data_IF_993326047653
#
_entry.id   IF_993326047653
#
_cell.length_a   1.000
_cell.length_b   1.000
_cell.length_c   1.000
_cell.angle_alpha   90.00
_cell.angle_beta   90.00
_cell.angle_gamma   90.00
#
_symmetry.space_group_name_H-M   'P 1'
#
loop_
_entity.id
_entity.type
_entity.pdbx_description
1 polymer ?
2 non-polymer ?
3 water ?
#
# COMPACT_ATOMS: atom_id res chain seq x y z
N UNK A 16 -7.48 -17.73 -2.54
CA UNK A 16 -5.99 -17.95 -2.48
C UNK A 16 -5.16 -16.63 -2.72
N UNK A 17 -4.89 -16.25 -3.97
CA UNK A 17 -4.16 -15.01 -4.25
C UNK A 17 -4.94 -13.77 -3.78
N UNK A 18 -4.37 -12.99 -2.89
CA UNK A 18 -5.02 -11.79 -2.41
C UNK A 18 -4.92 -10.60 -3.43
N UNK A 19 -6.06 -10.03 -3.81
CA UNK A 19 -6.06 -8.79 -4.62
C UNK A 19 -6.30 -7.59 -3.76
N UNK A 20 -5.53 -6.53 -3.90
CA UNK A 20 -5.85 -5.29 -3.20
C UNK A 20 -7.04 -4.60 -3.88
N UNK A 21 -7.87 -3.88 -3.13
CA UNK A 21 -9.08 -3.29 -3.74
C UNK A 21 -8.84 -1.84 -4.12
N UNK A 22 -9.88 -1.16 -4.65
CA UNK A 22 -9.68 0.18 -5.22
C UNK A 22 -9.35 1.23 -4.14
N UNK A 23 -9.70 0.96 -2.89
CA UNK A 23 -9.39 1.89 -1.77
C UNK A 23 -8.02 1.75 -1.14
N UNK A 24 -7.14 1.00 -1.80
CA UNK A 24 -5.84 0.67 -1.24
C UNK A 24 -4.77 1.11 -2.23
N UNK A 25 -3.89 2.00 -1.80
CA UNK A 25 -2.69 2.36 -2.53
C UNK A 25 -1.49 1.73 -1.85
N UNK A 26 -0.71 1.01 -2.63
CA UNK A 26 0.49 0.37 -2.15
C UNK A 26 1.68 1.10 -2.72
N UNK A 27 2.45 1.78 -1.87
CA UNK A 27 3.67 2.41 -2.32
C UNK A 27 4.87 1.58 -1.86
N UNK A 28 5.70 1.18 -2.80
CA UNK A 28 6.92 0.48 -2.46
C UNK A 28 8.04 1.47 -2.18
N UNK A 29 8.94 1.07 -1.28
CA UNK A 29 10.10 1.86 -0.97
C UNK A 29 10.83 2.20 -2.28
N UNK A 30 11.27 3.46 -2.45
CA UNK A 30 11.22 4.61 -1.54
C UNK A 30 10.13 5.63 -1.90
N UNK A 31 9.13 5.21 -2.65
CA UNK A 31 8.06 6.13 -3.06
C UNK A 31 7.26 6.64 -1.88
N UNK A 32 7.31 5.95 -0.76
CA UNK A 32 6.69 6.44 0.46
C UNK A 32 7.37 7.72 0.96
N UNK A 33 8.63 7.96 0.53
CA UNK A 33 9.36 9.14 0.95
C UNK A 33 9.30 10.27 -0.06
N UNK A 34 8.65 10.04 -1.20
CA UNK A 34 8.57 11.03 -2.24
C UNK A 34 7.60 12.13 -1.78
N UNK A 35 7.99 13.39 -1.92
CA UNK A 35 7.19 14.51 -1.43
C UNK A 35 6.65 15.36 -2.57
N UNK A 36 7.21 15.23 -3.76
CA UNK A 36 6.90 16.16 -4.86
C UNK A 36 7.67 17.47 -4.80
N UNK A 37 8.51 17.70 -3.80
CA UNK A 37 9.38 18.87 -3.74
C UNK A 37 10.80 18.64 -4.28
N UNK A 38 11.04 17.45 -4.75
CA UNK A 38 12.37 17.08 -5.22
C UNK A 38 12.74 17.91 -6.43
N UNK A 39 14.02 18.16 -6.64
CA UNK A 39 14.48 19.13 -7.63
C UNK A 39 15.27 18.45 -8.71
N UNK A 40 14.96 18.80 -9.97
CA UNK A 40 15.64 18.22 -11.12
C UNK A 40 17.14 18.48 -11.05
N UNK A 41 17.93 17.42 -11.17
CA UNK A 41 19.39 17.48 -11.04
C UNK A 41 19.98 16.44 -11.98
N UNK A 42 20.83 16.89 -12.92
CA UNK A 42 21.45 16.04 -13.90
C UNK A 42 22.81 15.60 -13.44
N UNK A 43 23.02 14.29 -13.37
CA UNK A 43 24.28 13.72 -12.99
C UNK A 43 24.55 12.63 -14.03
N UNK A 44 25.61 12.83 -14.80
CA UNK A 44 25.78 12.00 -16.01
C UNK A 44 25.95 10.51 -15.72
N UNK A 45 26.61 10.13 -14.63
CA UNK A 45 26.74 8.71 -14.28
C UNK A 45 25.39 8.06 -13.97
N UNK A 46 24.48 8.84 -13.37
CA UNK A 46 23.16 8.31 -13.07
C UNK A 46 22.37 8.18 -14.36
N UNK A 47 22.45 9.19 -15.23
CA UNK A 47 21.74 9.13 -16.49
C UNK A 47 22.20 7.95 -17.32
N UNK A 48 23.51 7.75 -17.42
CA UNK A 48 24.04 6.64 -18.19
C UNK A 48 23.55 5.30 -17.63
N UNK A 49 23.61 5.15 -16.31
CA UNK A 49 23.12 3.95 -15.65
C UNK A 49 21.62 3.75 -15.95
N UNK A 50 20.84 4.78 -15.88
CA UNK A 50 19.38 4.66 -16.11
C UNK A 50 19.07 4.25 -17.59
N UNK A 51 19.75 4.88 -18.55
CA UNK A 51 19.57 4.50 -19.97
C UNK A 51 19.84 3.03 -20.20
N UNK A 52 20.96 2.56 -19.67
CA UNK A 52 21.29 1.17 -19.77
C UNK A 52 20.28 0.30 -19.00
N UNK A 53 19.80 0.75 -17.85
CA UNK A 53 18.78 -0.01 -17.09
C UNK A 53 17.52 -0.24 -17.92
N UNK A 54 17.06 0.81 -18.60
CA UNK A 54 15.90 0.71 -19.47
C UNK A 54 16.12 -0.36 -20.51
N UNK A 55 17.25 -0.32 -21.22
CA UNK A 55 17.52 -1.29 -22.30
C UNK A 55 17.73 -2.71 -21.77
N UNK A 56 18.44 -2.85 -20.65
CA UNK A 56 18.86 -4.17 -20.19
C UNK A 56 17.85 -4.78 -19.22
N UNK A 57 17.35 -4.02 -18.25
CA UNK A 57 16.33 -4.56 -17.35
C UNK A 57 14.97 -4.56 -18.02
N UNK A 58 14.67 -3.51 -18.76
CA UNK A 58 13.33 -3.34 -19.37
C UNK A 58 13.26 -4.10 -20.67
N UNK A 59 14.20 -3.79 -21.55
CA UNK A 59 14.34 -4.54 -22.79
C UNK A 59 14.05 -3.73 -24.05
N UNK A 60 13.83 -2.42 -23.97
CA UNK A 60 13.55 -1.73 -25.25
C UNK A 60 14.81 -1.45 -26.06
N UNK A 61 14.66 -0.88 -27.25
CA UNK A 61 15.81 -0.57 -28.11
C UNK A 61 16.20 0.91 -28.17
N UNK A 62 15.58 1.78 -27.38
CA UNK A 62 15.87 3.21 -27.48
C UNK A 62 17.35 3.49 -27.30
N UNK A 63 17.84 4.38 -28.11
CA UNK A 63 19.23 4.82 -28.01
C UNK A 63 19.40 5.90 -26.92
N UNK A 64 20.65 6.18 -26.60
CA UNK A 64 21.00 7.22 -25.62
C UNK A 64 20.50 8.56 -26.10
N UNK A 65 20.57 8.80 -27.41
CA UNK A 65 20.10 10.05 -27.97
C UNK A 65 18.58 10.24 -27.70
N UNK A 66 17.81 9.16 -27.76
CA UNK A 66 16.40 9.28 -27.45
C UNK A 66 16.15 9.34 -25.95
N UNK A 67 16.89 8.58 -25.15
CA UNK A 67 16.59 8.53 -23.72
C UNK A 67 17.14 9.70 -22.92
N UNK A 68 18.37 10.13 -23.24
CA UNK A 68 19.03 11.16 -22.42
C UNK A 68 18.12 12.37 -22.16
N UNK A 69 17.47 12.94 -23.19
CA UNK A 69 16.66 14.14 -22.90
C UNK A 69 15.45 13.87 -22.02
N UNK A 70 15.07 12.60 -21.86
CA UNK A 70 13.89 12.24 -21.08
C UNK A 70 14.21 11.79 -19.68
N UNK A 71 15.48 11.46 -19.43
CA UNK A 71 15.85 10.96 -18.12
C UNK A 71 16.13 12.12 -17.17
N UNK A 72 15.08 12.55 -16.44
CA UNK A 72 15.18 13.71 -15.58
C UNK A 72 14.96 13.33 -14.13
N UNK A 73 16.04 12.93 -13.49
CA UNK A 73 15.98 12.62 -12.10
C UNK A 73 15.74 13.88 -11.26
N UNK A 74 15.01 13.67 -10.18
CA UNK A 74 14.75 14.69 -9.20
C UNK A 74 15.36 14.27 -7.89
N UNK A 75 16.13 15.19 -7.32
CA UNK A 75 16.90 14.97 -6.12
C UNK A 75 16.14 15.41 -4.86
N UNK A 76 16.30 14.60 -3.84
CA UNK A 76 15.81 14.88 -2.50
C UNK A 76 16.95 15.04 -1.52
N UNK A 77 16.80 15.99 -0.61
CA UNK A 77 17.73 16.16 0.48
C UNK A 77 17.82 14.96 1.43
N UNK A 78 16.91 14.01 1.31
CA UNK A 78 17.04 12.74 2.04
C UNK A 78 18.07 11.77 1.39
N UNK A 79 18.79 12.24 0.37
CA UNK A 79 19.74 11.45 -0.44
C UNK A 79 19.01 10.36 -1.25
N UNK A 80 18.03 10.80 -2.02
CA UNK A 80 17.25 9.98 -2.91
C UNK A 80 17.21 10.69 -4.22
N UNK A 81 17.21 9.91 -5.31
CA UNK A 81 16.99 10.42 -6.63
C UNK A 81 15.84 9.64 -7.25
N UNK A 82 14.82 10.34 -7.74
CA UNK A 82 13.63 9.74 -8.29
C UNK A 82 13.46 10.09 -9.78
N UNK A 83 13.17 9.08 -10.59
CA UNK A 83 12.70 9.24 -11.95
C UNK A 83 11.23 8.74 -11.94
N UNK A 84 10.30 9.68 -12.00
CA UNK A 84 8.85 9.37 -11.90
C UNK A 84 8.14 9.38 -13.22
N UNK A 85 7.52 8.26 -13.56
CA UNK A 85 6.66 8.17 -14.75
C UNK A 85 7.28 8.75 -16.03
N UNK A 87 7.75 8.56 -19.76
CA UNK A 87 6.88 7.99 -20.77
C UNK A 87 7.72 7.65 -21.97
N UNK A 88 7.67 6.40 -22.43
CA UNK A 88 8.39 5.96 -23.66
C UNK A 88 7.41 5.21 -24.56
N UNK A 89 7.60 5.32 -25.86
CA UNK A 89 6.85 4.57 -26.84
C UNK A 89 7.79 3.67 -27.59
N UNK A 90 7.54 2.37 -27.53
CA UNK A 90 8.31 1.36 -28.22
C UNK A 90 8.08 1.44 -29.75
N UNK A 91 8.90 0.72 -30.50
CA UNK A 91 8.86 0.79 -31.96
C UNK A 91 7.53 0.33 -32.54
N UNK A 92 6.93 -0.66 -31.90
CA UNK A 92 5.64 -1.15 -32.29
C UNK A 92 4.45 -0.42 -31.60
N UNK A 93 4.69 0.77 -31.02
CA UNK A 93 3.60 1.59 -30.48
C UNK A 93 3.19 1.35 -29.05
N UNK A 94 3.76 0.35 -28.40
CA UNK A 94 3.45 0.12 -26.97
C UNK A 94 3.96 1.28 -26.15
N UNK A 95 3.16 1.68 -25.18
CA UNK A 95 3.53 2.80 -24.37
C UNK A 95 3.94 2.30 -23.01
N UNK A 96 5.05 2.81 -22.49
CA UNK A 96 5.55 2.41 -21.17
C UNK A 96 5.66 3.58 -20.24
N UNK A 97 5.55 3.31 -18.95
CA UNK A 97 6.01 4.22 -17.92
C UNK A 97 7.17 3.52 -17.24
N UNK A 98 8.26 4.26 -17.12
CA UNK A 98 9.43 3.81 -16.36
C UNK A 98 9.54 4.60 -15.07
N UNK A 99 9.71 3.90 -13.97
CA UNK A 99 9.96 4.55 -12.67
C UNK A 99 11.26 3.99 -12.10
N UNK A 101 14.40 4.69 -8.79
CA UNK A 101 14.92 5.48 -7.69
C UNK A 101 16.25 4.91 -7.24
N UNK A 102 17.10 5.81 -6.76
CA UNK A 102 18.34 5.48 -6.13
C UNK A 102 18.40 6.11 -4.75
N UNK A 103 18.97 5.33 -3.82
CA UNK A 103 19.29 5.77 -2.50
C UNK A 103 20.81 5.53 -2.28
N UNK A 104 21.32 5.73 -1.06
CA UNK A 104 22.78 5.62 -0.92
C UNK A 104 23.39 4.23 -1.25
N UNK A 105 22.58 3.18 -1.26
CA UNK A 105 23.06 1.86 -1.60
C UNK A 105 22.91 1.50 -3.05
N UNK A 106 22.37 2.42 -3.84
CA UNK A 106 22.23 2.21 -5.28
C UNK A 106 20.78 2.16 -5.77
N UNK A 107 20.55 1.33 -6.78
CA UNK A 107 19.26 1.23 -7.41
C UNK A 107 18.35 0.46 -6.50
N UNK A 108 17.35 1.14 -5.92
CA UNK A 108 16.47 0.53 -4.94
C UNK A 108 15.06 0.37 -5.48
N UNK A 109 14.81 0.91 -6.65
CA UNK A 109 13.52 0.75 -7.30
C UNK A 109 13.66 0.89 -8.84
N UNK A 110 13.04 -0.05 -9.55
CA UNK A 110 12.93 0.02 -11.02
C UNK A 110 11.60 -0.60 -11.42
N UNK A 111 10.88 0.01 -12.36
CA UNK A 111 9.78 -0.67 -12.99
C UNK A 111 9.58 -0.15 -14.39
N UNK A 112 9.25 -1.09 -15.27
CA UNK A 112 9.08 -0.87 -16.70
C UNK A 112 7.71 -1.48 -17.11
N UNK A 113 6.69 -0.64 -17.24
CA UNK A 113 5.31 -1.13 -17.24
C UNK A 113 4.61 -0.68 -18.51
N UNK A 114 4.20 -1.66 -19.30
CA UNK A 114 3.44 -1.40 -20.53
C UNK A 114 2.03 -0.91 -20.14
N UNK A 115 1.69 0.29 -20.56
CA UNK A 115 0.44 0.95 -20.19
C UNK A 115 -0.72 0.43 -21.01
N UNK A 116 -0.47 -0.32 -22.07
CA UNK A 116 -1.55 -0.84 -22.89
C UNK A 116 -1.69 -2.34 -22.75
N UNK A 117 -1.12 -2.95 -21.73
CA UNK A 117 -1.25 -4.40 -21.61
C UNK A 117 -2.70 -4.79 -21.21
N UNK A 118 -3.13 -5.95 -21.64
CA UNK A 118 -4.47 -6.36 -21.25
C UNK A 118 -4.49 -6.83 -19.78
N UNK A 119 -5.69 -6.83 -19.24
CA UNK A 119 -5.94 -7.24 -17.90
C UNK A 119 -5.93 -8.75 -17.85
N UNK A 120 -5.12 -9.33 -16.98
CA UNK A 120 -5.10 -10.77 -16.79
C UNK A 120 -6.40 -11.19 -16.13
N UNK A 121 -6.94 -12.32 -16.53
CA UNK A 121 -8.10 -12.91 -15.86
C UNK A 121 -7.66 -13.54 -14.52
N UNK A 122 -8.64 -13.84 -13.68
CA UNK A 122 -8.41 -14.58 -12.42
C UNK A 122 -7.63 -15.87 -12.68
N UNK A 123 -8.03 -16.62 -13.70
CA UNK A 123 -7.35 -17.87 -14.04
C UNK A 123 -5.90 -17.66 -14.47
N UNK A 124 -5.65 -16.62 -15.27
CA UNK A 124 -4.29 -16.31 -15.72
C UNK A 124 -3.44 -15.90 -14.53
N UNK A 126 -3.82 -16.95 -11.45
CA UNK A 126 -3.53 -18.16 -10.72
C UNK A 126 -2.45 -18.99 -11.40
N UNK A 127 -2.55 -19.16 -12.71
CA UNK A 127 -1.53 -19.84 -13.49
C UNK A 127 -0.19 -19.16 -13.38
N UNK A 128 -0.19 -17.83 -13.44
CA UNK A 128 1.07 -17.08 -13.27
C UNK A 128 1.69 -17.35 -11.91
N UNK A 129 0.86 -17.39 -10.88
CA UNK A 129 1.38 -17.66 -9.56
C UNK A 129 1.99 -19.06 -9.54
N UNK A 130 1.32 -20.02 -10.16
CA UNK A 130 1.87 -21.38 -10.28
C UNK A 130 3.22 -21.43 -10.97
N UNK A 131 3.37 -20.72 -12.09
CA UNK A 131 4.63 -20.68 -12.84
C UNK A 131 5.76 -20.05 -11.98
N UNK A 132 5.42 -18.97 -11.28
CA UNK A 132 6.34 -18.32 -10.37
C UNK A 132 6.85 -19.26 -9.28
N UNK A 133 5.94 -20.01 -8.68
CA UNK A 133 6.29 -20.95 -7.64
C UNK A 133 7.24 -22.03 -8.19
N UNK A 134 6.92 -22.51 -9.39
CA UNK A 134 7.75 -23.50 -10.08
C UNK A 134 9.13 -22.91 -10.43
N UNK A 135 9.16 -21.68 -10.92
CA UNK A 135 10.44 -21.05 -11.28
C UNK A 135 11.30 -20.92 -10.01
N UNK A 136 10.67 -20.54 -8.91
CA UNK A 136 11.34 -20.36 -7.62
C UNK A 136 11.96 -21.64 -7.09
N UNK A 137 11.22 -22.74 -7.18
CA UNK A 137 11.73 -24.02 -6.75
C UNK A 137 12.87 -24.50 -7.62
N UNK A 138 12.78 -24.25 -8.92
CA UNK A 138 13.91 -24.53 -9.78
C UNK A 138 15.14 -23.68 -9.40
N UNK A 139 14.93 -22.38 -9.20
CA UNK A 139 16.01 -21.54 -8.69
C UNK A 139 16.62 -22.08 -7.38
N UNK A 140 15.78 -22.43 -6.40
CA UNK A 140 16.30 -22.92 -5.11
C UNK A 140 17.16 -24.17 -5.32
N UNK A 141 16.79 -25.03 -6.26
CA UNK A 141 17.58 -26.24 -6.53
C UNK A 141 18.87 -25.95 -7.29
N UNK A 142 18.91 -24.84 -8.01
CA UNK A 142 20.08 -24.50 -8.83
C UNK A 142 20.24 -22.99 -8.96
N UNK A 143 20.71 -22.33 -7.87
CA UNK A 143 20.69 -20.89 -7.82
C UNK A 143 21.84 -20.19 -8.53
N UNK A 144 22.82 -20.94 -8.99
CA UNK A 144 23.93 -20.43 -9.81
C UNK A 144 24.07 -21.30 -11.08
N UNK A 145 23.08 -21.28 -11.99
CA UNK A 145 23.11 -22.31 -13.08
C UNK A 145 24.27 -22.15 -14.09
N UNK A 169 18.08 -18.84 -23.14
CA UNK A 169 18.27 -20.23 -22.72
C UNK A 169 17.15 -20.72 -21.77
N UNK A 170 16.31 -19.77 -21.31
CA UNK A 170 15.44 -20.01 -20.14
C UNK A 170 14.19 -19.13 -20.14
N UNK A 171 13.07 -19.67 -19.68
CA UNK A 171 11.96 -18.80 -19.36
C UNK A 171 11.73 -18.69 -17.84
N UNK A 172 12.73 -19.08 -17.06
CA UNK A 172 12.67 -18.95 -15.60
C UNK A 172 12.78 -17.48 -15.21
N UNK A 173 11.74 -16.95 -14.54
CA UNK A 173 11.71 -15.54 -14.27
C UNK A 173 12.89 -15.06 -13.40
N UNK A 174 13.32 -15.91 -12.47
CA UNK A 174 14.36 -15.55 -11.53
C UNK A 174 15.68 -15.55 -12.27
N UNK A 175 15.97 -16.61 -13.04
CA UNK A 175 17.19 -16.61 -13.87
C UNK A 175 17.28 -15.43 -14.85
N UNK A 177 15.84 -12.48 -14.67
CA UNK A 177 16.00 -11.23 -13.97
C UNK A 177 17.44 -11.10 -13.46
N UNK A 178 17.96 -12.13 -12.83
CA UNK A 178 19.32 -12.08 -12.32
C UNK A 178 20.35 -11.88 -13.44
N UNK A 180 19.82 -10.43 -16.33
CA UNK A 180 19.75 -9.04 -16.76
C UNK A 180 20.45 -8.09 -15.79
N UNK A 181 20.22 -8.26 -14.50
CA UNK A 181 20.93 -7.49 -13.49
C UNK A 181 22.45 -7.63 -13.64
N UNK A 182 22.90 -8.84 -13.84
CA UNK A 182 24.33 -9.14 -14.03
C UNK A 182 24.90 -8.44 -15.27
N UNK A 184 23.72 -5.75 -16.62
CA UNK A 184 23.76 -4.34 -16.32
C UNK A 184 25.00 -3.98 -15.50
N UNK A 185 25.28 -4.74 -14.44
CA UNK A 185 26.43 -4.53 -13.62
C UNK A 185 27.71 -4.64 -14.47
N UNK A 186 27.81 -5.65 -15.33
CA UNK A 186 29.00 -5.77 -16.23
C UNK A 186 29.13 -4.59 -17.17
N UNK A 187 28.03 -4.20 -17.80
CA UNK A 187 28.02 -3.01 -18.66
C UNK A 187 28.62 -1.81 -17.91
N UNK A 189 30.67 -1.67 -15.28
CA UNK A 189 32.11 -1.83 -15.06
C UNK A 189 32.90 -1.60 -16.36
N UNK A 190 32.41 -2.19 -17.46
CA UNK A 190 32.99 -2.02 -18.81
C UNK A 190 33.24 -0.57 -19.16
N UNK A 191 32.27 0.30 -18.90
CA UNK A 191 32.42 1.73 -19.19
C UNK A 191 32.91 2.53 -17.95
N UNK A 192 33.38 1.80 -16.93
CA UNK A 192 33.98 2.40 -15.75
C UNK A 192 33.14 3.50 -15.12
N UNK A 193 31.83 3.35 -15.15
CA UNK A 193 30.98 4.27 -14.38
C UNK A 193 30.56 3.56 -13.10
N UNK A 194 29.93 4.27 -12.19
CA UNK A 194 29.44 3.64 -10.99
C UNK A 194 28.47 2.51 -11.35
N UNK A 195 28.64 1.38 -10.68
CA UNK A 195 27.72 0.25 -10.83
C UNK A 195 26.73 0.33 -9.67
N UNK A 196 25.53 0.85 -9.95
CA UNK A 196 24.56 1.04 -8.89
C UNK A 196 23.69 -0.21 -8.63
N UNK A 197 23.95 -1.33 -9.33
CA UNK A 197 23.13 -2.54 -9.16
C UNK A 197 23.87 -3.73 -8.55
N UNK A 198 25.18 -3.79 -8.77
CA UNK A 198 25.98 -4.97 -8.41
C UNK A 198 25.79 -5.46 -7.00
N UNK A 199 26.00 -4.60 -6.00
CA UNK A 199 25.84 -5.03 -4.60
C UNK A 199 24.40 -5.40 -4.30
N UNK A 200 23.45 -4.67 -4.90
CA UNK A 200 22.06 -4.93 -4.57
C UNK A 200 21.61 -6.22 -5.22
N UNK A 201 22.21 -6.58 -6.35
CA UNK A 201 21.95 -7.88 -7.00
C UNK A 201 22.25 -9.05 -6.03
N UNK A 202 23.38 -8.98 -5.33
CA UNK A 202 23.72 -9.99 -4.36
C UNK A 202 22.64 -10.09 -3.26
N UNK A 203 22.20 -8.94 -2.75
CA UNK A 203 21.20 -8.94 -1.68
C UNK A 203 19.91 -9.56 -2.16
N UNK A 204 19.50 -9.21 -3.35
CA UNK A 204 18.24 -9.73 -3.90
C UNK A 204 18.34 -11.26 -4.05
N UNK A 205 19.46 -11.72 -4.59
CA UNK A 205 19.71 -13.16 -4.79
C UNK A 205 19.58 -13.90 -3.48
N UNK A 206 20.23 -13.37 -2.44
CA UNK A 206 20.18 -13.97 -1.13
C UNK A 206 18.77 -13.98 -0.52
N UNK A 207 18.05 -12.86 -0.64
CA UNK A 207 16.65 -12.83 -0.16
C UNK A 207 15.85 -13.91 -0.83
N UNK A 208 15.99 -14.02 -2.14
CA UNK A 208 15.19 -15.00 -2.89
C UNK A 208 15.57 -16.43 -2.50
N UNK A 209 16.86 -16.64 -2.24
CA UNK A 209 17.33 -17.96 -1.89
C UNK A 209 16.89 -18.37 -0.49
N UNK A 210 16.84 -17.41 0.45
CA UNK A 210 16.68 -17.74 1.88
C UNK A 210 15.37 -17.29 2.56
N UNK A 211 14.57 -16.44 1.96
CA UNK A 211 13.30 -15.98 2.59
C UNK A 211 12.12 -16.77 2.05
N UNK A 212 11.05 -16.78 2.84
CA UNK A 212 9.71 -17.20 2.40
C UNK A 212 9.23 -16.24 1.31
N UNK A 213 8.65 -16.85 0.29
CA UNK A 213 8.11 -16.17 -0.84
C UNK A 213 6.59 -15.93 -0.54
N UNK A 214 6.12 -14.70 -0.38
CA UNK A 214 4.66 -14.46 -0.26
C UNK A 214 4.24 -13.53 -1.37
N UNK A 215 2.93 -13.36 -1.57
CA UNK A 215 2.50 -12.60 -2.72
C UNK A 215 1.12 -11.98 -2.59
N UNK A 216 0.92 -10.95 -3.38
CA UNK A 216 -0.40 -10.34 -3.54
C UNK A 216 -0.47 -9.81 -4.95
N UNK A 217 -1.68 -9.50 -5.39
CA UNK A 217 -1.91 -8.93 -6.72
C UNK A 217 -2.37 -7.48 -6.57
N UNK A 218 -1.72 -6.64 -7.35
CA UNK A 218 -1.97 -5.22 -7.32
C UNK A 218 -1.70 -4.68 -8.70
N UNK A 219 -2.65 -3.95 -9.21
CA UNK A 219 -2.48 -3.20 -10.45
C UNK A 219 -2.05 -4.10 -11.65
N UNK A 220 -2.68 -5.26 -11.75
CA UNK A 220 -2.46 -6.23 -12.84
C UNK A 220 -1.10 -6.95 -12.76
N UNK A 221 -0.41 -6.83 -11.62
CA UNK A 221 0.86 -7.55 -11.38
C UNK A 221 0.79 -8.40 -10.13
N UNK A 222 1.70 -9.36 -10.04
CA UNK A 222 1.95 -10.07 -8.81
C UNK A 222 3.17 -9.47 -8.14
N UNK A 223 3.01 -9.11 -6.86
CA UNK A 223 4.12 -8.63 -6.03
C UNK A 223 4.64 -9.78 -5.20
N UNK A 224 5.86 -10.22 -5.50
CA UNK A 224 6.48 -11.35 -4.82
C UNK A 224 7.35 -10.76 -3.75
N UNK A 226 9.65 -10.67 -0.18
CA UNK A 226 10.68 -11.43 0.54
C UNK A 226 11.22 -10.54 1.60
N UNK A 227 11.53 -11.09 2.77
CA UNK A 227 12.11 -10.27 3.81
C UNK A 227 12.90 -11.14 4.80
N UNK A 228 13.80 -10.51 5.54
CA UNK A 228 14.58 -11.25 6.53
C UNK A 228 14.37 -10.65 7.89
N UNK A 229 14.90 -11.30 8.91
CA UNK A 229 14.71 -10.89 10.32
C UNK A 229 15.24 -9.50 10.61
N UNK A 230 16.30 -9.08 9.90
CA UNK A 230 16.93 -7.79 10.11
C UNK A 230 16.29 -6.58 9.46
N UNK A 231 15.06 -6.69 8.94
CA UNK A 231 14.38 -5.51 8.40
C UNK A 231 14.57 -5.25 6.90
N UNK A 232 15.51 -5.96 6.28
CA UNK A 232 15.67 -5.89 4.82
C UNK A 232 14.45 -6.51 4.16
N UNK A 233 13.85 -5.82 3.22
CA UNK A 233 12.79 -6.44 2.48
C UNK A 233 12.74 -6.01 1.00
N UNK A 235 10.47 -6.48 -2.91
CA UNK A 235 9.43 -6.93 -3.73
C UNK A 235 9.94 -7.06 -5.14
N UNK A 236 9.62 -8.19 -5.77
CA UNK A 236 9.78 -8.38 -7.20
C UNK A 236 8.42 -8.26 -7.87
N UNK A 237 8.33 -7.44 -8.92
CA UNK A 237 7.07 -7.13 -9.58
C UNK A 237 7.00 -8.01 -10.81
N UNK A 238 6.10 -8.98 -10.75
CA UNK A 238 5.88 -9.92 -11.83
C UNK A 238 4.70 -9.60 -12.68
N UNK A 239 4.90 -9.59 -13.99
CA UNK A 239 3.79 -9.44 -14.94
C UNK A 239 3.29 -10.82 -15.40
N UNK A 240 2.02 -11.13 -15.14
CA UNK A 240 1.47 -12.40 -15.62
C UNK A 240 1.32 -12.38 -17.12
N UNK A 241 1.21 -11.21 -17.73
CA UNK A 241 1.06 -11.13 -19.19
C UNK A 241 2.42 -11.42 -19.83
N UNK A 242 3.46 -10.73 -19.37
CA UNK A 242 4.83 -10.96 -19.93
C UNK A 242 5.54 -12.17 -19.38
N UNK A 243 5.01 -12.74 -18.31
CA UNK A 243 5.65 -13.84 -17.63
C UNK A 243 7.10 -13.55 -17.25
N UNK A 244 7.33 -12.37 -16.70
CA UNK A 244 8.63 -12.03 -16.19
C UNK A 244 8.55 -10.97 -15.18
N UNK A 245 9.66 -10.76 -14.48
CA UNK A 245 9.77 -9.63 -13.59
C UNK A 245 9.97 -8.34 -14.35
N UNK A 246 9.12 -7.35 -14.09
CA UNK A 246 9.23 -6.04 -14.77
C UNK A 246 9.68 -4.93 -13.83
N UNK A 247 9.98 -5.28 -12.59
CA UNK A 247 10.50 -4.35 -11.65
C UNK A 247 10.83 -4.94 -10.30
N UNK A 248 11.37 -4.09 -9.42
CA UNK A 248 11.64 -4.47 -8.06
C UNK A 248 11.77 -3.24 -7.17
N UNK A 249 11.74 -3.49 -5.86
CA UNK A 249 11.95 -2.52 -4.83
C UNK A 249 12.77 -3.23 -3.81
N UNK A 250 13.83 -2.58 -3.35
CA UNK A 250 14.68 -3.15 -2.29
C UNK A 250 14.92 -2.11 -1.19
N UNK A 251 14.62 -2.49 0.04
CA UNK A 251 14.85 -1.65 1.17
C UNK A 251 15.73 -2.36 2.20
N UNK A 252 16.91 -1.81 2.47
CA UNK A 252 17.78 -2.38 3.53
C UNK A 252 17.20 -2.09 4.89
N UNK B 16 -1.52 -18.76 6.11
CA UNK B 16 -2.50 -18.17 5.20
C UNK B 16 -2.68 -16.64 5.33
N UNK B 17 -2.66 -16.07 6.54
CA UNK B 17 -2.78 -14.62 6.66
C UNK B 17 -1.57 -13.90 6.08
N UNK B 18 -1.79 -13.04 5.10
CA UNK B 18 -0.70 -12.32 4.47
C UNK B 18 -0.22 -11.13 5.30
N UNK B 19 1.08 -11.06 5.59
CA UNK B 19 1.62 -9.85 6.24
C UNK B 19 2.31 -8.96 5.23
N UNK B 20 2.13 -7.64 5.28
CA UNK B 20 2.97 -6.75 4.46
C UNK B 20 4.38 -6.52 5.08
N UNK B 21 5.44 -6.35 4.29
CA UNK B 21 6.81 -6.23 4.83
C UNK B 21 7.21 -4.76 5.02
N UNK B 22 8.47 -4.50 5.47
CA UNK B 22 8.83 -3.05 5.81
C UNK B 22 8.82 -2.12 4.59
N UNK B 23 9.09 -2.70 3.42
CA UNK B 23 9.20 -1.92 2.19
C UNK B 23 7.89 -1.59 1.51
N UNK B 24 6.79 -1.75 2.26
CA UNK B 24 5.48 -1.56 1.73
C UNK B 24 4.75 -0.56 2.64
N UNK B 25 4.34 0.55 2.06
CA UNK B 25 3.42 1.48 2.66
C UNK B 25 2.04 1.27 2.01
N UNK B 26 1.06 1.02 2.85
CA UNK B 26 -0.30 0.87 2.42
C UNK B 26 -1.08 2.10 2.87
N UNK B 27 -1.58 2.89 1.93
CA UNK B 27 -2.42 4.02 2.24
C UNK B 27 -3.86 3.69 1.87
N UNK B 28 -4.75 3.83 2.83
CA UNK B 28 -6.18 3.68 2.54
C UNK B 28 -6.80 5.00 2.10
N UNK B 29 -7.77 4.90 1.21
CA UNK B 29 -8.49 6.06 0.70
C UNK B 29 -8.99 6.86 1.91
N UNK B 30 -8.81 8.20 1.89
CA UNK B 30 -8.29 9.05 0.85
C UNK B 30 -6.86 9.55 1.12
N UNK B 31 -6.13 8.85 1.98
CA UNK B 31 -4.76 9.24 2.32
C UNK B 31 -3.83 9.17 1.12
N UNK B 32 -4.20 8.44 0.09
CA UNK B 32 -3.44 8.46 -1.15
C UNK B 32 -3.49 9.83 -1.82
N UNK B 33 -4.47 10.65 -1.47
CA UNK B 33 -4.63 11.96 -2.09
C UNK B 33 -4.04 13.06 -1.23
N UNK B 34 -3.55 12.71 -0.04
CA UNK B 34 -2.97 13.68 0.89
C UNK B 34 -1.61 14.11 0.36
N UNK B 35 -1.37 15.42 0.27
CA UNK B 35 -0.15 15.94 -0.31
C UNK B 35 0.74 16.56 0.72
N UNK B 36 0.20 16.90 1.89
CA UNK B 36 0.94 17.72 2.85
C UNK B 36 0.87 19.23 2.62
N UNK B 37 0.19 19.68 1.58
CA UNK B 37 -0.05 21.11 1.35
C UNK B 37 -1.41 21.61 1.83
N UNK B 38 -2.20 20.71 2.41
CA UNK B 38 -3.56 21.06 2.85
C UNK B 38 -3.49 22.13 3.96
N UNK B 39 -4.52 22.95 4.05
CA UNK B 39 -4.48 24.17 4.86
C UNK B 39 -5.53 24.11 5.96
N UNK B 40 -5.11 24.42 7.18
CA UNK B 40 -6.01 24.40 8.31
C UNK B 40 -7.20 25.29 8.05
N UNK B 41 -8.36 24.73 8.30
CA UNK B 41 -9.61 25.42 8.07
C UNK B 41 -10.59 24.90 9.14
N UNK B 42 -11.09 25.81 9.97
CA UNK B 42 -12.01 25.48 11.06
C UNK B 42 -13.43 25.62 10.55
N UNK B 43 -14.21 24.54 10.63
CA UNK B 43 -15.62 24.54 10.32
C UNK B 43 -16.31 23.82 11.44
N UNK B 44 -17.17 24.52 12.16
CA UNK B 44 -17.70 24.03 13.43
C UNK B 44 -18.50 22.74 13.35
N UNK B 45 -19.28 22.58 12.30
CA UNK B 45 -20.07 21.36 12.11
C UNK B 45 -19.18 20.14 11.91
N UNK B 46 -18.02 20.36 11.29
CA UNK B 46 -17.11 19.25 11.09
C UNK B 46 -16.44 18.91 12.42
N UNK B 47 -16.07 19.94 13.16
CA UNK B 47 -15.48 19.73 14.47
C UNK B 47 -16.43 18.99 15.42
N UNK B 48 -17.69 19.40 15.48
CA UNK B 48 -18.66 18.75 16.31
C UNK B 48 -18.82 17.29 15.93
N UNK B 49 -18.95 17.03 14.62
CA UNK B 49 -19.06 15.69 14.18
C UNK B 49 -17.82 14.83 14.56
N UNK B 50 -16.63 15.39 14.41
CA UNK B 50 -15.39 14.67 14.75
C UNK B 50 -15.29 14.36 16.28
N UNK B 51 -15.59 15.35 17.11
CA UNK B 51 -15.65 15.12 18.57
C UNK B 51 -16.57 13.97 18.96
N UNK B 52 -17.77 13.94 18.38
CA UNK B 52 -18.69 12.84 18.61
C UNK B 52 -18.19 11.50 18.00
N UNK B 53 -17.55 11.57 16.85
CA UNK B 53 -16.94 10.35 16.26
C UNK B 53 -15.89 9.72 17.18
N UNK B 54 -15.03 10.56 17.76
CA UNK B 54 -14.04 10.09 18.71
C UNK B 54 -14.71 9.36 19.87
N UNK B 55 -15.73 9.98 20.49
CA UNK B 55 -16.41 9.32 21.62
C UNK B 55 -17.18 8.05 21.26
N UNK B 56 -17.90 8.07 20.16
CA UNK B 56 -18.83 6.99 19.83
C UNK B 56 -18.17 5.87 19.00
N UNK B 57 -17.38 6.23 18.00
CA UNK B 57 -16.64 5.19 17.23
C UNK B 57 -15.41 4.73 17.98
N UNK B 58 -14.70 5.66 18.60
CA UNK B 58 -13.44 5.33 19.29
C UNK B 58 -13.71 4.80 20.68
N UNK B 59 -14.42 5.58 21.46
CA UNK B 59 -14.87 5.15 22.75
C UNK B 59 -14.29 5.96 23.89
N UNK B 60 -13.55 7.04 23.65
CA UNK B 60 -12.99 7.73 24.85
C UNK B 60 -14.02 8.62 25.54
N UNK B 61 -13.65 9.24 26.64
CA UNK B 61 -14.58 10.07 27.38
C UNK B 61 -14.34 11.57 27.25
N UNK B 62 -13.38 12.00 26.44
CA UNK B 62 -13.05 13.44 26.40
C UNK B 62 -14.30 14.26 26.05
N UNK B 63 -14.41 15.41 26.68
CA UNK B 63 -15.50 16.35 26.39
C UNK B 63 -15.16 17.23 25.19
N UNK B 64 -16.16 17.97 24.75
CA UNK B 64 -15.97 18.91 23.65
C UNK B 64 -14.97 20.00 24.01
N UNK B 65 -15.02 20.45 25.24
CA UNK B 65 -14.09 21.44 25.73
C UNK B 65 -12.67 20.94 25.63
N UNK B 66 -12.42 19.67 25.91
CA UNK B 66 -11.05 19.10 25.73
C UNK B 66 -10.70 18.83 24.26
N UNK B 67 -11.65 18.36 23.46
CA UNK B 67 -11.33 18.00 22.06
C UNK B 67 -11.29 19.19 21.09
N UNK B 68 -12.18 20.16 21.25
CA UNK B 68 -12.31 21.26 20.24
C UNK B 68 -10.99 21.94 19.93
N UNK B 69 -10.21 22.30 20.96
CA UNK B 69 -8.94 22.91 20.65
C UNK B 69 -7.96 22.03 19.89
N UNK B 70 -8.16 20.72 19.88
CA UNK B 70 -7.20 19.80 19.25
C UNK B 70 -7.65 19.33 17.86
N UNK B 71 -8.93 19.48 17.56
CA UNK B 71 -9.43 19.03 16.25
C UNK B 71 -9.15 20.09 15.17
N UNK B 72 -8.05 19.91 14.45
CA UNK B 72 -7.62 20.84 13.43
C UNK B 72 -7.57 20.21 12.04
N UNK B 73 -8.72 20.25 11.39
CA UNK B 73 -8.82 19.76 10.02
C UNK B 73 -8.04 20.63 9.05
N UNK B 74 -7.49 19.96 8.02
CA UNK B 74 -6.77 20.61 6.94
C UNK B 74 -7.49 20.33 5.65
N UNK B 75 -7.71 21.40 4.90
CA UNK B 75 -8.55 21.39 3.72
C UNK B 75 -7.71 21.24 2.48
N UNK B 76 -8.21 20.42 1.59
CA UNK B 76 -7.60 20.21 0.27
C UNK B 76 -8.51 20.71 -0.83
N UNK B 77 -7.91 21.33 -1.84
CA UNK B 77 -8.61 21.77 -3.01
C UNK B 77 -9.22 20.66 -3.83
N UNK B 78 -8.91 19.41 -3.52
CA UNK B 78 -9.67 18.29 -4.05
C UNK B 78 -11.03 18.05 -3.35
N UNK B 79 -11.46 18.95 -2.46
CA UNK B 79 -12.69 18.80 -1.66
C UNK B 79 -12.58 17.64 -0.65
N UNK B 80 -11.51 17.69 0.13
CA UNK B 80 -11.24 16.70 1.15
C UNK B 80 -10.91 17.50 2.38
N UNK B 81 -11.24 16.94 3.53
CA UNK B 81 -10.78 17.46 4.80
C UNK B 81 -10.08 16.33 5.57
N UNK B 82 -8.88 16.58 6.03
CA UNK B 82 -8.09 15.62 6.74
C UNK B 82 -7.79 16.06 8.14
N UNK B 83 -7.95 15.13 9.09
CA UNK B 83 -7.40 15.25 10.45
C UNK B 83 -6.35 14.17 10.61
N UNK B 84 -5.10 14.59 10.62
CA UNK B 84 -3.97 13.68 10.60
C UNK B 84 -3.29 13.60 11.95
N UNK B 85 -3.22 12.38 12.48
CA UNK B 85 -2.48 12.07 13.70
C UNK B 85 -2.76 13.05 14.84
N UNK B 87 -3.23 13.63 18.51
CA UNK B 87 -2.73 12.90 19.66
C UNK B 87 -3.64 13.12 20.83
N UNK B 88 -4.17 12.05 21.42
CA UNK B 88 -5.00 12.15 22.63
C UNK B 88 -4.45 11.22 23.71
N UNK B 89 -4.61 11.60 24.97
CA UNK B 89 -4.28 10.77 26.09
C UNK B 89 -5.54 10.51 26.92
N UNK B 90 -5.94 9.26 27.07
CA UNK B 90 -7.06 8.86 27.94
C UNK B 90 -6.77 9.21 29.40
N UNK B 91 -7.82 9.24 30.24
CA UNK B 91 -7.65 9.61 31.64
C UNK B 91 -6.70 8.62 32.35
N UNK B 92 -6.62 7.38 31.88
CA UNK B 92 -5.75 6.37 32.46
C UNK B 92 -4.38 6.23 31.72
N UNK B 93 -4.03 7.21 30.88
CA UNK B 93 -2.69 7.32 30.31
C UNK B 93 -2.44 6.64 28.99
N UNK B 94 -3.43 5.91 28.48
CA UNK B 94 -3.33 5.35 27.14
C UNK B 94 -3.24 6.46 26.09
N UNK B 95 -2.36 6.29 25.12
CA UNK B 95 -2.13 7.31 24.11
C UNK B 95 -2.67 6.86 22.79
N UNK B 96 -3.43 7.72 22.14
CA UNK B 96 -4.04 7.40 20.86
C UNK B 96 -3.64 8.38 19.78
N UNK B 97 -3.63 7.90 18.54
CA UNK B 97 -3.67 8.77 17.37
C UNK B 97 -5.02 8.56 16.72
N UNK B 98 -5.69 9.66 16.46
CA UNK B 98 -6.91 9.68 15.70
C UNK B 98 -6.64 10.27 14.32
N UNK B 99 -7.12 9.58 13.30
CA UNK B 99 -7.09 10.04 11.92
C UNK B 99 -8.50 10.02 11.36
N UNK B 101 -11.04 11.57 7.83
CA UNK B 101 -11.17 12.32 6.60
C UNK B 101 -12.60 12.35 6.14
N UNK B 102 -12.94 13.46 5.50
CA UNK B 102 -14.22 13.62 4.82
C UNK B 102 -14.00 14.00 3.39
N UNK B 103 -14.85 13.44 2.53
CA UNK B 103 -14.92 13.77 1.13
C UNK B 103 -16.37 14.22 0.82
N UNK B 104 -16.70 14.47 -0.44
CA UNK B 104 -18.08 14.96 -0.70
C UNK B 104 -19.20 14.01 -0.30
N UNK B 105 -18.92 12.73 -0.10
CA UNK B 105 -19.93 11.80 0.38
C UNK B 105 -19.99 11.67 1.90
N UNK B 106 -19.15 12.41 2.61
CA UNK B 106 -19.17 12.38 4.09
C UNK B 106 -17.93 11.73 4.68
N UNK B 107 -18.11 11.04 5.80
CA UNK B 107 -17.00 10.43 6.52
C UNK B 107 -16.53 9.22 5.75
N UNK B 108 -15.30 9.28 5.24
CA UNK B 108 -14.75 8.18 4.43
C UNK B 108 -13.57 7.50 5.09
N UNK B 109 -13.09 8.05 6.20
CA UNK B 109 -12.00 7.47 6.93
C UNK B 109 -12.05 7.87 8.40
N UNK B 110 -11.93 6.86 9.28
CA UNK B 110 -11.79 7.06 10.72
C UNK B 110 -10.86 5.98 11.29
N UNK B 111 -9.92 6.35 12.13
CA UNK B 111 -9.20 5.35 12.91
C UNK B 111 -8.77 5.93 14.26
N UNK B 112 -8.82 5.06 15.26
CA UNK B 112 -8.56 5.35 16.65
C UNK B 112 -7.61 4.29 17.19
N UNK B 113 -6.32 4.61 17.27
CA UNK B 113 -5.30 3.61 17.39
C UNK B 113 -4.46 3.86 18.62
N UNK B 114 -4.48 2.91 19.54
CA UNK B 114 -3.68 2.99 20.76
C UNK B 114 -2.20 2.81 20.39
N UNK B 115 -1.39 3.79 20.71
CA UNK B 115 0.02 3.83 20.33
C UNK B 115 0.88 2.99 21.22
N UNK B 116 0.37 2.56 22.36
CA UNK B 116 1.16 1.76 23.26
C UNK B 116 0.66 0.31 23.32
N UNK B 117 -0.13 -0.14 22.35
CA UNK B 117 -0.64 -1.49 22.46
C UNK B 117 0.46 -2.52 22.18
N UNK B 118 0.37 -3.68 22.77
CA UNK B 118 1.41 -4.67 22.49
C UNK B 118 1.24 -5.29 21.09
N UNK B 119 2.34 -5.81 20.60
CA UNK B 119 2.36 -6.47 19.34
C UNK B 119 1.74 -7.85 19.45
N UNK B 120 0.74 -8.13 18.64
CA UNK B 120 0.13 -9.48 18.63
C UNK B 120 1.11 -10.49 18.10
N UNK B 121 1.13 -11.67 18.67
CA UNK B 121 1.96 -12.78 18.13
C UNK B 121 1.28 -13.35 16.87
N UNK B 122 2.01 -14.15 16.14
CA UNK B 122 1.47 -14.88 14.97
C UNK B 122 0.21 -15.69 15.33
N UNK B 123 0.26 -16.39 16.46
CA UNK B 123 -0.89 -17.17 16.92
C UNK B 123 -2.11 -16.33 17.26
N UNK B 124 -1.90 -15.18 17.89
CA UNK B 124 -2.98 -14.27 18.23
C UNK B 124 -3.60 -13.71 16.97
N UNK B 126 -3.69 -15.21 14.05
CA UNK B 126 -4.47 -16.28 13.45
C UNK B 126 -5.80 -16.49 14.19
N UNK B 127 -5.77 -16.52 15.52
CA UNK B 127 -6.99 -16.59 16.34
C UNK B 127 -7.91 -15.43 16.04
N UNK B 128 -7.36 -14.23 15.94
CA UNK B 128 -8.18 -13.03 15.64
C UNK B 128 -8.86 -13.19 14.29
N UNK B 129 -8.13 -13.69 13.31
CA UNK B 129 -8.72 -13.92 12.01
C UNK B 129 -9.84 -14.97 12.08
N UNK B 130 -9.62 -16.04 12.84
CA UNK B 130 -10.68 -17.02 13.12
C UNK B 130 -11.93 -16.39 13.75
N UNK B 131 -11.77 -15.56 14.76
CA UNK B 131 -12.90 -14.92 15.41
C UNK B 131 -13.66 -14.04 14.38
N UNK B 132 -12.90 -13.29 13.59
CA UNK B 132 -13.46 -12.41 12.59
C UNK B 132 -14.29 -13.16 11.59
N UNK B 133 -13.77 -14.29 11.12
CA UNK B 133 -14.52 -15.14 10.21
C UNK B 133 -15.83 -15.63 10.81
N UNK B 134 -15.77 -16.05 12.07
CA UNK B 134 -16.93 -16.53 12.80
C UNK B 134 -17.95 -15.40 12.96
N UNK B 135 -17.47 -14.21 13.35
CA UNK B 135 -18.36 -13.06 13.55
C UNK B 135 -19.06 -12.73 12.21
N UNK B 136 -18.29 -12.81 11.12
CA UNK B 136 -18.78 -12.47 9.80
C UNK B 136 -19.88 -13.42 9.37
N UNK B 137 -19.66 -14.71 9.61
CA UNK B 137 -20.65 -15.72 9.24
C UNK B 137 -21.91 -15.52 10.04
N UNK B 138 -21.77 -15.18 11.32
CA UNK B 138 -22.94 -14.91 12.14
C UNK B 138 -23.69 -13.68 11.55
N UNK B 139 -22.95 -12.64 11.22
CA UNK B 139 -23.55 -11.48 10.57
C UNK B 139 -24.29 -11.86 9.29
N UNK B 140 -23.65 -12.65 8.43
CA UNK B 140 -24.31 -13.05 7.18
C UNK B 140 -25.61 -13.82 7.44
N UNK B 141 -25.65 -14.63 8.48
CA UNK B 141 -26.89 -15.36 8.80
C UNK B 141 -27.94 -14.46 9.46
N UNK B 142 -27.52 -13.35 10.07
CA UNK B 142 -28.46 -12.47 10.78
C UNK B 142 -28.00 -11.03 10.72
N UNK B 143 -28.17 -10.38 9.57
CA UNK B 143 -27.51 -9.09 9.38
C UNK B 143 -28.27 -7.91 9.96
N UNK B 144 -29.49 -8.12 10.42
CA UNK B 144 -30.28 -7.10 11.14
C UNK B 144 -30.79 -7.69 12.46
N UNK B 145 -29.89 -7.99 13.40
CA UNK B 145 -30.37 -8.73 14.59
C UNK B 145 -31.23 -7.84 15.48
N UNK B 146 -32.09 -8.44 16.30
CA UNK B 146 -32.82 -7.66 17.30
C UNK B 146 -31.98 -7.58 18.57
N UNK B 169 -24.58 -6.43 24.60
CA UNK B 169 -25.37 -7.62 24.25
C UNK B 169 -24.58 -8.60 23.40
N UNK B 170 -23.40 -8.17 22.91
CA UNK B 170 -22.67 -8.89 21.85
C UNK B 170 -21.16 -8.63 21.87
N UNK B 171 -20.36 -9.63 21.56
CA UNK B 171 -18.97 -9.38 21.24
C UNK B 171 -18.68 -9.61 19.74
N UNK B 172 -19.74 -9.66 18.93
CA UNK B 172 -19.58 -9.72 17.46
C UNK B 172 -19.02 -8.40 16.92
N UNK B 173 -17.83 -8.44 16.30
CA UNK B 173 -17.17 -7.19 15.90
C UNK B 173 -18.01 -6.38 14.89
N UNK B 174 -18.75 -7.07 14.03
CA UNK B 174 -19.52 -6.42 12.98
C UNK B 174 -20.72 -5.74 13.63
N UNK B 175 -21.44 -6.47 14.48
CA UNK B 175 -22.57 -5.87 15.19
C UNK B 175 -22.15 -4.66 16.00
N UNK B 177 -19.53 -2.67 15.63
CA UNK B 177 -19.13 -1.55 14.78
C UNK B 177 -20.34 -0.89 14.11
N UNK B 178 -21.26 -1.68 13.56
CA UNK B 178 -22.46 -1.08 12.95
C UNK B 178 -23.32 -0.32 13.93
N UNK B 180 -22.27 1.19 16.66
CA UNK B 180 -21.60 2.47 16.92
C UNK B 180 -21.82 3.48 15.78
N UNK B 181 -21.71 3.01 14.54
CA UNK B 181 -21.97 3.88 13.38
C UNK B 181 -23.39 4.49 13.40
N UNK B 182 -24.38 3.64 13.64
CA UNK B 182 -25.79 4.03 13.77
C UNK B 182 -25.98 5.02 14.92
N UNK B 184 -23.77 7.06 16.15
CA UNK B 184 -23.21 8.36 15.75
C UNK B 184 -24.17 9.16 14.87
N UNK B 185 -24.74 8.50 13.88
CA UNK B 185 -25.70 9.14 13.01
C UNK B 185 -26.91 9.66 13.83
N UNK B 186 -27.45 8.82 14.69
CA UNK B 186 -28.61 9.23 15.53
C UNK B 186 -28.24 10.41 16.42
N UNK B 187 -27.09 10.33 17.07
CA UNK B 187 -26.61 11.43 17.90
C UNK B 187 -26.59 12.76 17.11
N UNK B 189 -28.34 13.54 14.31
CA UNK B 189 -29.69 13.93 13.88
C UNK B 189 -30.51 14.47 15.06
N UNK B 190 -30.47 13.77 16.21
CA UNK B 190 -31.09 14.22 17.48
C UNK B 190 -30.72 15.65 17.79
N UNK B 191 -29.44 15.97 17.64
CA UNK B 191 -28.95 17.32 17.91
C UNK B 191 -29.12 18.28 16.73
N UNK B 192 -29.72 17.80 15.63
CA UNK B 192 -29.86 18.59 14.41
C UNK B 192 -28.55 19.24 13.91
N UNK B 193 -27.41 18.55 14.09
CA UNK B 193 -26.12 18.95 13.52
C UNK B 193 -25.96 18.18 12.21
N UNK B 194 -24.95 18.49 11.42
CA UNK B 194 -24.71 17.76 10.19
C UNK B 194 -24.28 16.29 10.46
N UNK B 195 -24.96 15.36 9.79
CA UNK B 195 -24.73 13.95 10.00
C UNK B 195 -23.88 13.48 8.81
N UNK B 196 -22.58 13.41 9.00
CA UNK B 196 -21.70 13.00 7.88
C UNK B 196 -21.49 11.50 7.75
N UNK B 197 -22.17 10.68 8.57
CA UNK B 197 -22.08 9.22 8.41
C UNK B 197 -23.36 8.52 7.91
N UNK B 198 -24.53 9.12 8.18
CA UNK B 198 -25.86 8.45 7.91
C UNK B 198 -26.05 8.03 6.49
N UNK B 199 -25.60 8.86 5.56
CA UNK B 199 -25.70 8.54 4.14
C UNK B 199 -24.82 7.37 3.72
N UNK B 200 -23.80 7.03 4.53
CA UNK B 200 -22.90 5.93 4.22
C UNK B 200 -23.22 4.57 4.86
N UNK B 201 -24.21 4.57 5.78
CA UNK B 201 -24.48 3.39 6.61
C UNK B 201 -24.95 2.20 5.78
N UNK B 202 -25.89 2.43 4.88
CA UNK B 202 -26.37 1.34 4.04
C UNK B 202 -25.18 0.75 3.23
N UNK B 203 -24.37 1.60 2.62
CA UNK B 203 -23.28 1.09 1.77
C UNK B 203 -22.31 0.24 2.58
N UNK B 204 -21.99 0.67 3.79
CA UNK B 204 -21.07 -0.08 4.61
C UNK B 204 -21.65 -1.46 4.94
N UNK B 205 -22.91 -1.47 5.35
CA UNK B 205 -23.57 -2.72 5.66
C UNK B 205 -23.64 -3.64 4.46
N UNK B 206 -24.06 -3.08 3.33
CA UNK B 206 -24.24 -3.88 2.13
C UNK B 206 -22.89 -4.49 1.63
N UNK B 207 -21.81 -3.73 1.72
CA UNK B 207 -20.54 -4.30 1.33
C UNK B 207 -20.15 -5.49 2.16
N UNK B 208 -20.33 -5.40 3.47
CA UNK B 208 -19.97 -6.53 4.31
C UNK B 208 -20.91 -7.71 4.02
N UNK B 209 -22.16 -7.42 3.70
CA UNK B 209 -23.12 -8.48 3.49
C UNK B 209 -22.90 -9.20 2.18
N UNK B 210 -22.53 -8.46 1.15
CA UNK B 210 -22.58 -9.01 -0.21
C UNK B 210 -21.23 -9.28 -0.82
N UNK B 211 -20.16 -8.79 -0.21
CA UNK B 211 -18.86 -9.01 -0.81
C UNK B 211 -18.20 -10.22 -0.16
N UNK B 212 -17.29 -10.80 -0.92
CA UNK B 212 -16.27 -11.66 -0.39
C UNK B 212 -15.47 -10.92 0.71
N UNK B 213 -15.11 -11.64 1.75
CA UNK B 213 -14.28 -11.10 2.83
C UNK B 213 -12.82 -11.55 2.57
N UNK B 214 -11.93 -10.62 2.33
CA UNK B 214 -10.51 -10.96 2.25
C UNK B 214 -9.75 -10.14 3.28
N UNK B 215 -8.51 -10.49 3.53
CA UNK B 215 -7.78 -9.80 4.59
C UNK B 215 -6.27 -9.82 4.43
N UNK B 216 -5.62 -8.88 5.09
CA UNK B 216 -4.16 -8.91 5.26
C UNK B 216 -3.83 -8.29 6.61
N UNK B 217 -2.59 -8.48 7.03
CA UNK B 217 -2.12 -7.88 8.25
C UNK B 217 -1.13 -6.81 7.90
N UNK B 218 -1.33 -5.68 8.56
CA UNK B 218 -0.46 -4.53 8.39
C UNK B 218 -0.44 -3.75 9.70
N UNK B 219 0.76 -3.41 10.17
CA UNK B 219 0.91 -2.49 11.27
C UNK B 219 0.13 -2.92 12.56
N UNK B 220 0.21 -4.21 12.87
CA UNK B 220 -0.40 -4.81 14.05
C UNK B 220 -1.95 -4.87 13.99
N UNK B 221 -2.51 -4.65 12.81
CA UNK B 221 -3.94 -4.79 12.59
C UNK B 221 -4.23 -5.76 11.51
N UNK B 222 -5.47 -6.24 11.52
CA UNK B 222 -6.01 -6.95 10.37
C UNK B 222 -6.89 -5.99 9.58
N UNK B 223 -6.63 -5.94 8.28
CA UNK B 223 -7.46 -5.14 7.33
C UNK B 223 -8.44 -6.07 6.66
N UNK B 224 -9.71 -5.91 6.98
CA UNK B 224 -10.78 -6.72 6.41
C UNK B 224 -11.33 -5.97 5.22
N UNK B 226 -13.48 -5.44 1.62
CA UNK B 226 -14.71 -5.78 0.93
C UNK B 226 -14.83 -4.88 -0.26
N UNK B 227 -15.37 -5.39 -1.36
CA UNK B 227 -15.57 -4.53 -2.53
C UNK B 227 -16.66 -5.04 -3.43
N UNK B 228 -17.19 -4.19 -4.30
CA UNK B 228 -18.19 -4.66 -5.27
C UNK B 228 -17.70 -4.42 -6.68
N UNK B 229 -18.44 -4.94 -7.65
CA UNK B 229 -18.06 -4.85 -9.08
C UNK B 229 -17.93 -3.43 -9.58
N UNK B 230 -18.73 -2.53 -9.02
CA UNK B 230 -18.78 -1.14 -9.45
C UNK B 230 -17.70 -0.22 -8.94
N UNK B 231 -16.64 -0.75 -8.32
CA UNK B 231 -15.53 0.13 -7.86
C UNK B 231 -15.61 0.63 -6.42
N UNK B 232 -16.76 0.45 -5.75
CA UNK B 232 -16.87 0.77 -4.31
C UNK B 232 -16.09 -0.23 -3.47
N UNK B 233 -15.29 0.25 -2.54
CA UNK B 233 -14.59 -0.67 -1.68
C UNK B 233 -14.40 -0.11 -0.28
N UNK B 235 -12.32 -0.92 3.70
CA UNK B 235 -11.50 -1.66 4.62
C UNK B 235 -11.95 -1.38 6.02
N UNK B 236 -12.20 -2.43 6.77
CA UNK B 236 -12.43 -2.34 8.20
C UNK B 236 -11.14 -2.71 8.91
N UNK B 237 -10.70 -1.86 9.84
CA UNK B 237 -9.43 -2.02 10.53
C UNK B 237 -9.65 -2.65 11.88
N UNK B 238 -9.24 -3.91 11.99
CA UNK B 238 -9.47 -4.72 13.17
C UNK B 238 -8.23 -4.80 14.04
N UNK B 239 -8.40 -4.52 15.33
CA UNK B 239 -7.37 -4.75 16.31
C UNK B 239 -7.51 -6.16 16.94
N UNK B 240 -6.50 -7.03 16.76
CA UNK B 240 -6.53 -8.33 17.40
C UNK B 240 -6.34 -8.20 18.93
N UNK B 241 -5.73 -7.13 19.41
CA UNK B 241 -5.58 -6.94 20.84
C UNK B 241 -6.95 -6.55 21.46
N UNK B 242 -7.62 -5.55 20.90
CA UNK B 242 -8.93 -5.11 21.40
C UNK B 242 -10.07 -5.97 20.97
N UNK B 243 -9.87 -6.84 19.98
CA UNK B 243 -10.93 -7.65 19.41
C UNK B 243 -12.13 -6.80 18.94
N UNK B 244 -11.83 -5.74 18.23
CA UNK B 244 -12.87 -4.94 17.63
C UNK B 244 -12.32 -4.11 16.49
N UNK B 245 -13.23 -3.59 15.68
CA UNK B 245 -12.88 -2.66 14.65
C UNK B 245 -12.54 -1.29 15.24
N UNK B 246 -11.35 -0.77 14.89
CA UNK B 246 -10.93 0.53 15.40
C UNK B 246 -10.92 1.60 14.32
N UNK B 247 -11.37 1.25 13.13
CA UNK B 247 -11.45 2.19 12.05
C UNK B 247 -11.98 1.62 10.77
N UNK B 248 -12.13 2.48 9.76
CA UNK B 248 -12.53 2.09 8.46
C UNK B 248 -12.13 3.11 7.43
N UNK B 249 -12.16 2.68 6.17
CA UNK B 249 -11.95 3.52 5.00
C UNK B 249 -13.01 3.09 4.02
N UNK B 250 -13.74 4.05 3.47
CA UNK B 250 -14.77 3.77 2.48
C UNK B 250 -14.57 4.62 1.25
N UNK B 251 -14.45 3.98 0.09
CA UNK B 251 -14.29 4.68 -1.17
C UNK B 251 -15.42 4.28 -2.13
N UNK B 252 -16.27 5.24 -2.48
CA UNK B 252 -17.28 4.96 -3.51
C UNK B 252 -16.65 4.80 -4.88
#
# INVERSE_FOLDING_TARGET
>A
GYKGTIEEREQPQNFNLLYLNSGEELNLYPWNLYTGQEQELFEEEIVSFAANSVRILGGGSWTDEELYPLIKFRYSGQDLRFLKDXALTEKDGRRYLVNXALDPNGLCYFSYVNQDEREATADEXDQALGKLQEDWEKFLSDPLPADSEVDLYEEKPSGSYQLDDGELKTDNAFYXFFXRCQXLSDQXRKEQYSDYIGDNLYTIWELVLKSEFTSLSYDNHIYAXYSNDGGTSXVLIYSPIEERFVGFSLKY
>B
GYKGTIEEREQPQNFNLLYLNSGEELNLYPWNLYTGQEQELFEEEIVSFAANSVRILGGGSWTDEELYPLIKFRYSGQDLRFLKDXALTEKDGRRYLVNXALDPNGLCYFSYVNQDEREATADEXDQALGKLQEDWEKFLSDPLPADSEVDLYEEKPSGSYQLDDGELKTDNAFYXFFXRCQXLSDQXRKEQYSDYIGDNLYTIWELVLKSEFTSLSYDNHIYAXYSNDGGTSXVLIYSPIEERFVGFSLKY
#
